data_IF_515273548935
#
_entry.id   IF_515273548935
#
_cell.length_a   1.000
_cell.length_b   1.000
_cell.length_c   1.000
_cell.angle_alpha   90.00
_cell.angle_beta   90.00
_cell.angle_gamma   90.00
#
_symmetry.space_group_name_H-M   'P 1'
#
loop_
_entity.id
_entity.type
_entity.pdbx_description
1 polymer ?
#
# COMPACT_ATOMS: atom_id res chain seq x y z
N UNK A 1 -30.16 -8.83 -4.56
CA UNK A 1 -28.75 -8.53 -5.17
C UNK A 1 -28.65 -6.72 -4.25
N UNK A 2 -28.12 -6.86 -3.15
CA UNK A 2 -28.26 -5.33 -2.11
C UNK A 2 -26.69 -4.62 -2.73
N UNK A 3 -26.76 -3.28 -2.19
CA UNK A 3 -25.88 -2.38 -2.49
C UNK A 3 -24.72 -2.51 -1.49
N UNK A 4 -25.06 -3.61 -0.70
CA UNK A 4 -23.65 -3.82 0.99
C UNK A 4 -22.92 -4.24 0.36
N UNK A 5 -22.02 -4.65 -0.40
CA UNK A 5 -21.21 -5.98 -0.89
C UNK A 5 -19.87 -4.70 -1.93
N UNK A 6 -20.29 -4.05 -2.24
CA UNK A 6 -19.58 -2.80 -3.48
C UNK A 6 -18.68 -2.47 -2.60
N UNK A 7 -17.68 -2.22 -2.46
CA UNK A 7 -16.36 -1.38 -1.56
C UNK A 7 -15.91 -0.27 -2.46
N UNK A 8 -15.98 -0.24 -3.44
CA UNK A 8 -15.70 0.57 -4.54
C UNK A 8 -16.63 1.23 -5.88
N UNK A 9 -16.86 2.13 -6.43
CA UNK A 9 -17.62 2.50 -8.29
C UNK A 9 -16.12 3.05 -8.51
N UNK A 10 -16.10 3.36 -9.84
CA UNK A 10 -15.12 3.84 -10.64
C UNK A 10 -16.59 4.18 -12.35
N UNK A 11 -16.69 5.39 -12.06
CA UNK A 11 -18.02 5.86 -13.13
C UNK A 11 -17.25 7.03 -13.97
N UNK A 12 -17.30 6.34 -15.27
CA UNK A 12 -16.81 7.69 -16.63
C UNK A 12 -15.87 8.18 -16.29
N UNK A 13 -14.94 7.67 -15.75
CA UNK A 13 -13.13 7.93 -14.86
C UNK A 13 -13.02 8.53 -16.42
N UNK A 14 -12.26 9.72 -16.72
CA UNK A 14 -11.08 10.19 -17.78
C UNK A 14 -10.21 10.77 -17.57
N UNK A 15 -9.39 10.17 -17.48
CA UNK A 15 -7.92 11.19 -16.82
C UNK A 15 -6.48 10.61 -17.32
N UNK A 16 -6.15 11.81 -17.97
CA UNK A 16 -4.81 12.05 -18.75
C UNK A 16 -3.54 11.45 -18.60
N UNK A 17 -3.17 9.98 -18.84
CA UNK A 17 -2.10 9.80 -18.61
C UNK A 17 -0.52 10.57 -18.97
N UNK A 18 -0.78 11.02 -20.14
CA UNK A 18 0.25 11.73 -20.91
C UNK A 18 0.00 12.91 -22.08
N UNK A 19 0.58 13.56 -22.65
CA UNK A 19 -0.18 14.01 -23.65
C UNK A 19 -0.59 13.70 -24.86
N UNK A 20 -0.95 12.14 -25.04
CA UNK A 20 -1.51 11.39 -26.00
C UNK A 20 -2.20 10.17 -25.58
N UNK A 21 -2.18 10.42 -24.18
CA UNK A 21 -2.81 9.47 -23.95
C UNK A 21 -3.81 9.56 -22.54
N UNK A 22 -4.88 9.03 -22.45
CA UNK A 22 -6.38 8.78 -21.85
C UNK A 22 -6.31 7.35 -21.12
N UNK A 23 -6.59 7.37 -19.49
CA UNK A 23 -7.19 6.59 -18.97
C UNK A 23 -8.83 6.49 -18.76
N UNK A 24 -9.35 5.79 -19.73
CA UNK A 24 -11.19 5.69 -19.84
C UNK A 24 -11.52 4.40 -18.74
N UNK A 25 -12.36 4.94 -18.14
CA UNK A 25 -13.28 3.94 -17.21
C UNK A 25 -14.20 4.15 -17.24
N UNK A 26 -15.29 3.07 -18.26
CA UNK A 26 -16.63 3.07 -18.48
C UNK A 26 -17.51 2.95 -17.02
N UNK A 27 -17.30 1.58 -16.91
CA UNK A 27 -17.68 1.13 -15.29
C UNK A 27 -17.19 0.25 -14.38
N UNK A 28 -16.17 0.70 -13.01
CA UNK A 28 -16.05 -0.70 -12.88
C UNK A 28 -16.01 -0.67 -11.02
N UNK A 29 -16.29 -1.66 -10.24
CA UNK A 29 -17.05 -1.80 -9.25
C UNK A 29 -16.40 -3.43 -8.59
N UNK A 30 -16.17 -2.80 -7.35
CA UNK A 30 -15.10 -3.91 -6.68
C UNK A 30 -15.40 -4.33 -5.14
N UNK A 31 -15.79 -5.65 -4.95
CA UNK A 31 -16.58 -5.78 -3.99
C UNK A 31 -16.06 -6.34 -2.92
N UNK A 32 -16.61 -6.70 -1.82
CA UNK A 32 -15.31 -7.22 -0.95
C UNK A 32 -15.51 -8.96 -1.32
N UNK A 33 -14.39 -9.38 -0.87
CA UNK A 33 -13.69 -10.54 -1.04
C UNK A 33 -13.25 -10.92 -2.68
N UNK A 34 -13.83 -10.10 -3.48
CA UNK A 34 -12.81 -9.71 -4.93
C UNK A 34 -11.31 -9.43 -4.87
N UNK A 35 -10.95 -10.94 -5.70
CA UNK A 35 -9.33 -9.93 -6.20
C UNK A 35 -8.85 -9.91 -7.78
N UNK A 36 -9.09 -9.02 -8.09
CA UNK A 36 -8.85 -8.39 -9.35
C UNK A 36 -7.43 -8.19 -9.93
N UNK A 37 -6.38 -8.55 -10.52
CA UNK A 37 -5.40 -8.39 -11.48
C UNK A 37 -5.76 -7.69 -12.35
N UNK A 38 -5.12 -6.53 -13.23
CA UNK A 38 -5.13 -5.78 -14.40
C UNK A 38 -3.61 -5.64 -14.46
N UNK A 39 -3.70 -6.37 -16.16
CA UNK A 39 -2.49 -5.97 -17.03
C UNK A 39 -2.37 -5.29 -17.76
N UNK A 40 -1.37 -5.06 -18.21
CA UNK A 40 -1.42 -4.24 -19.45
C UNK A 40 0.87 -3.76 -19.51
N UNK A 41 0.85 -2.98 -20.87
CA UNK A 41 2.13 -2.87 -21.07
C UNK A 41 2.69 -1.50 -20.06
N UNK A 42 3.86 -1.28 -19.95
CA UNK A 42 3.92 0.17 -19.46
C UNK A 42 3.82 0.97 -20.12
N UNK A 43 3.21 2.03 -19.36
CA UNK A 43 2.15 3.05 -19.85
C UNK A 43 1.23 3.35 -20.03
N UNK A 44 0.32 2.04 -19.93
CA UNK A 44 -1.44 2.26 -20.27
C UNK A 44 -1.94 2.83 -18.89
N UNK A 45 -2.08 3.25 -18.13
CA UNK A 45 -2.21 3.88 -16.96
C UNK A 45 -2.68 2.92 -15.98
N UNK A 46 -2.00 1.46 -15.67
CA UNK A 46 -1.94 1.01 -14.47
C UNK A 46 -2.05 1.56 -13.09
N UNK A 47 -0.99 2.34 -12.84
CA UNK A 47 -0.53 3.33 -11.74
C UNK A 47 -1.70 4.24 -11.77
N UNK A 48 -2.12 4.52 -12.67
CA UNK A 48 -3.17 5.81 -12.72
C UNK A 48 -4.13 5.17 -11.91
N UNK A 49 -4.59 4.39 -12.88
CA UNK A 49 -6.05 4.09 -11.91
C UNK A 49 -6.05 3.45 -10.74
N UNK A 50 -4.86 2.49 -9.85
CA UNK A 50 -4.42 2.19 -8.66
C UNK A 50 -4.38 3.91 -7.65
N UNK A 51 -3.60 4.50 -7.90
CA UNK A 51 -3.87 5.83 -7.53
C UNK A 51 -5.07 6.31 -7.62
N UNK A 52 -6.13 6.27 -8.76
CA UNK A 52 -7.43 7.00 -8.60
C UNK A 52 -8.59 6.17 -7.95
N UNK A 53 -7.85 4.68 -7.76
CA UNK A 53 -9.16 4.06 -6.98
C UNK A 53 -8.72 3.88 -5.86
N UNK A 54 -7.28 4.65 -5.08
CA UNK A 54 -7.06 4.88 -3.41
C UNK A 54 -7.11 5.93 -3.14
N UNK A 55 -7.85 7.05 -4.27
CA UNK A 55 -7.91 8.32 -3.72
C UNK A 55 -6.98 9.49 -3.28
N UNK A 56 -5.67 8.23 -3.79
CA UNK A 56 -4.19 9.64 -3.92
C UNK A 56 -4.33 10.69 -4.99
N UNK A 57 -5.63 10.52 -6.24
CA UNK A 57 -6.21 11.56 -6.94
C UNK A 57 -6.71 12.91 -6.69
N UNK A 58 -6.58 13.77 -7.49
CA UNK A 58 -7.78 15.06 -6.96
C UNK A 58 -8.83 14.49 -7.74
N UNK A 59 -8.76 13.91 -9.15
CA UNK A 59 -10.14 13.46 -9.96
C UNK A 59 -11.07 12.38 -9.28
N UNK A 60 -10.14 11.30 -8.28
CA UNK A 60 -10.99 10.40 -7.32
C UNK A 60 -12.38 11.01 -6.83
N UNK A 61 -12.27 11.91 -6.09
CA UNK A 61 -13.76 12.53 -5.78
C UNK A 61 -14.29 12.62 -6.88
N UNK A 62 -14.16 13.08 -8.09
CA UNK A 62 -15.20 12.88 -9.32
C UNK A 62 -15.52 11.94 -9.91
N UNK A 63 -14.48 10.72 -9.91
CA UNK A 63 -15.14 9.26 -10.62
C UNK A 63 -15.21 8.43 -9.17
N UNK A 64 -14.82 7.88 -8.50
CA UNK A 64 -15.06 7.33 -7.51
C UNK A 64 -15.63 7.38 -6.60
N UNK A 65 -16.85 6.50 -6.16
CA UNK A 65 -17.69 6.22 -5.16
C UNK A 65 -17.29 5.24 -4.39
N UNK A 66 -17.02 5.03 -2.49
CA UNK A 66 -16.44 4.27 -1.90
C UNK A 66 -18.08 4.12 -1.32
N UNK A 67 -17.65 2.57 -0.49
CA UNK A 67 -18.82 2.55 0.32
C UNK A 67 -18.81 3.29 1.43
N UNK A 68 -20.02 3.29 2.16
CA UNK A 68 -20.46 4.64 3.36
C UNK A 68 -19.83 3.82 4.25
N UNK A 69 -19.10 4.99 5.17
CA UNK A 69 -18.01 5.01 5.94
C UNK A 69 -16.65 4.25 5.83
N UNK A 70 -16.48 4.16 4.75
CA UNK A 70 -15.06 3.73 4.15
C UNK A 70 -14.38 4.97 3.92
N UNK A 71 -13.36 5.51 4.23
CA UNK A 71 -12.30 6.56 4.17
C UNK A 71 -11.06 6.18 3.43
N UNK A 72 -10.91 6.51 2.49
CA UNK A 72 -9.90 6.57 1.15
C UNK A 72 -8.33 6.10 2.09
N UNK A 73 -8.19 7.09 2.74
CA UNK A 73 -7.07 7.34 3.59
C UNK A 73 -6.38 6.93 4.57
N UNK A 74 -7.62 6.19 5.11
CA UNK A 74 -7.25 4.77 6.53
C UNK A 74 -7.52 3.48 5.90
N UNK A 75 -8.12 3.70 4.88
CA UNK A 75 -9.10 2.40 4.78
C UNK A 75 -8.63 1.25 3.32
N UNK A 76 -7.63 2.29 2.64
CA UNK A 76 -6.99 1.91 1.53
C UNK A 76 -5.46 1.75 1.34
N UNK A 77 -4.89 0.39 1.80
CA UNK A 77 -3.25 0.02 2.11
C UNK A 77 -2.65 -0.17 0.53
N UNK A 78 -1.61 0.81 0.87
CA UNK A 78 -1.22 0.53 -1.13
C UNK A 78 0.40 0.05 -0.97
N UNK A 79 0.75 -0.55 -2.06
CA UNK A 79 2.35 -1.10 -1.85
C UNK A 79 2.44 -0.76 -3.50
N UNK A 80 3.37 0.25 -3.59
CA UNK A 80 3.69 1.29 -4.63
C UNK A 80 4.96 1.40 -4.56
N UNK A 81 6.03 1.68 -5.73
CA UNK A 81 6.86 2.30 -5.71
C UNK A 81 6.81 4.16 -4.95
N UNK A 82 6.02 4.42 -5.51
CA UNK A 82 5.73 5.77 -5.12
C UNK A 82 5.37 6.25 -3.57
N UNK A 83 4.45 5.23 -3.09
CA UNK A 83 4.54 4.82 -1.92
C UNK A 83 5.96 4.62 -0.52
N UNK A 84 6.45 4.06 -1.32
CA UNK A 84 8.19 3.42 -0.98
C UNK A 84 8.87 4.89 -0.71
N UNK A 85 8.98 5.23 -2.13
CA UNK A 85 9.62 6.54 -1.90
C UNK A 85 9.25 7.46 -1.23
N UNK A 86 7.61 7.96 -0.88
CA UNK A 86 6.87 8.87 -0.07
C UNK A 86 7.66 8.78 1.45
N UNK A 87 7.51 7.41 2.03
CA UNK A 87 7.54 6.75 3.23
C UNK A 87 9.45 7.40 3.48
N UNK A 88 10.06 6.68 2.51
CA UNK A 88 11.31 7.46 2.69
C UNK A 88 12.02 8.89 2.68
N UNK A 89 11.39 9.43 2.14
CA UNK A 89 11.58 10.68 1.89
C UNK A 89 10.63 11.54 3.41
N UNK A 90 9.84 10.82 3.64
CA UNK A 90 9.20 11.43 5.21
C UNK A 90 10.05 11.20 6.16
N UNK A 91 10.78 9.79 6.12
CA UNK A 91 11.62 9.38 7.42
C UNK A 91 12.76 10.15 6.88
N UNK A 92 13.89 10.41 6.03
CA UNK A 92 14.41 11.44 5.66
C UNK A 92 14.38 12.80 6.55
N UNK A 93 13.25 13.71 6.13
CA UNK A 93 12.95 14.78 6.19
C UNK A 93 12.71 14.78 7.80
N UNK A 94 12.51 14.29 8.24
CA UNK A 94 11.98 14.21 10.23
C UNK A 94 13.46 13.49 10.47
N UNK A 95 14.67 13.35 10.04
CA UNK A 95 16.17 13.04 10.53
C UNK A 95 16.42 14.52 11.36
N UNK A 96 16.56 13.91 12.56
CA UNK A 96 17.19 15.01 13.55
C UNK A 96 18.26 14.65 14.18
N UNK A 97 19.24 13.82 13.61
CA UNK A 97 20.35 12.86 14.00
C UNK A 97 21.50 14.05 14.73
N UNK A 98 21.37 15.40 13.21
CA UNK A 98 22.11 16.32 13.29
C UNK A 98 22.13 17.43 15.02
N UNK A 99 20.94 17.19 15.12
CA UNK A 99 20.55 18.08 16.23
C UNK A 99 20.31 16.86 17.85
N UNK A 100 20.77 15.89 17.69
CA UNK A 100 20.90 14.79 18.90
C UNK A 100 21.79 14.77 19.57
N UNK A 101 22.27 14.92 20.80
CA UNK A 101 23.16 14.88 21.29
C UNK A 101 23.84 13.98 21.74
N UNK A 102 22.84 12.76 21.54
CA UNK A 102 22.97 11.47 20.93
C UNK A 102 23.20 10.71 19.47
N UNK A 103 23.18 11.56 18.76
CA UNK A 103 22.34 10.82 17.16
C UNK A 103 21.95 9.40 16.91
N UNK A 104 20.86 9.39 17.63
CA UNK A 104 20.21 8.08 17.62
C UNK A 104 18.44 8.09 17.38
N UNK A 105 18.24 9.28 15.93
CA UNK A 105 17.33 8.84 15.17
C UNK A 105 17.40 8.00 14.21
N UNK A 106 17.40 6.53 14.82
CA UNK A 106 16.79 5.19 13.93
C UNK A 106 15.64 5.47 13.31
N UNK A 107 14.86 6.40 13.26
CA UNK A 107 13.80 6.72 12.36
C UNK A 107 12.24 5.74 12.65
N UNK A 108 11.26 5.89 11.31
CA UNK A 108 10.44 5.19 11.71
C UNK A 108 11.03 3.46 11.47
N UNK A 109 10.63 2.49 12.62
CA UNK A 109 11.01 1.18 12.63
C UNK A 109 10.22 0.34 11.68
N UNK A 110 11.05 -0.71 11.06
CA UNK A 110 10.15 -1.75 10.54
C UNK A 110 8.84 -2.10 11.49
N UNK A 111 8.93 -2.02 12.94
CA UNK A 111 8.03 -2.55 13.50
C UNK A 111 6.73 -1.89 13.56
N UNK A 112 7.05 -0.40 13.78
CA UNK A 112 6.30 0.46 13.71
C UNK A 112 5.53 0.48 12.29
N UNK A 113 6.17 0.65 10.54
CA UNK A 113 5.54 0.61 9.43
C UNK A 113 5.28 -0.84 9.51
N UNK A 114 5.13 -1.77 10.08
CA UNK A 114 3.74 -2.83 9.52
C UNK A 114 2.70 -2.91 10.52
N UNK A 115 2.84 -1.62 11.37
CA UNK A 115 1.36 -1.80 12.45
C UNK A 115 1.01 -0.28 11.94
N UNK A 116 1.41 0.30 11.10
CA UNK A 116 1.26 2.06 10.80
C UNK A 116 -0.31 1.71 9.75
N UNK A 117 -0.73 0.26 9.46
CA UNK A 117 -1.93 0.20 8.53
C UNK A 117 -3.02 -0.22 9.74
N UNK A 118 -3.02 -0.54 10.72
CA UNK A 118 -3.85 -0.84 11.52
C UNK A 118 -4.89 0.80 12.44
N UNK A 119 -5.79 0.46 12.90
CA UNK A 119 -6.61 1.80 13.75
C UNK A 119 -5.56 1.79 15.36
N UNK A 120 -5.78 3.05 15.92
CA UNK A 120 -5.18 3.37 17.46
C UNK A 120 -5.28 1.98 18.37
N UNK A 121 -6.81 1.67 18.71
CA UNK A 121 -6.85 0.96 19.34
C UNK A 121 -7.18 -0.70 18.73
N UNK A 122 -6.76 -0.84 17.96
CA UNK A 122 -6.78 -2.07 17.27
C UNK A 122 -5.42 -3.28 18.42
N UNK A 123 -5.91 -4.37 18.66
CA UNK A 123 -5.03 -5.24 19.01
C UNK A 123 -4.05 -5.70 17.87
N UNK A 124 -2.62 -6.24 18.08
CA UNK A 124 -1.92 -7.17 17.36
C UNK A 124 -2.28 -8.17 16.81
N UNK A 125 -2.41 -8.31 15.15
CA UNK A 125 -3.09 -9.16 14.76
C UNK A 125 -2.54 -10.37 14.83
N UNK A 126 -3.53 -11.57 15.27
CA UNK A 126 -2.75 -12.94 15.40
C UNK A 126 -1.48 -13.46 13.95
N UNK A 127 -1.46 -12.84 13.00
CA UNK A 127 -1.25 -12.72 11.50
C UNK A 127 0.34 -12.10 11.69
N UNK A 128 0.73 -11.48 12.76
CA UNK A 128 2.06 -10.24 12.80
C UNK A 128 3.00 -11.28 12.85
N UNK A 129 2.90 -12.60 13.45
CA UNK A 129 4.42 -13.44 14.02
C UNK A 129 4.56 -14.07 12.74
N UNK A 130 3.68 -14.53 11.71
CA UNK A 130 3.69 -15.36 10.52
C UNK A 130 4.49 -14.50 9.65
N UNK A 131 3.28 -12.98 9.70
CA UNK A 131 3.78 -12.21 8.31
C UNK A 131 5.33 -11.79 8.21
N UNK A 132 5.75 -11.67 9.58
CA UNK A 132 7.09 -11.19 10.09
C UNK A 132 8.15 -12.32 9.14
N UNK A 133 8.05 -13.76 9.58
CA UNK A 133 8.38 -14.89 9.49
C UNK A 133 8.55 -15.28 8.28
N UNK A 134 7.75 -14.74 7.23
CA UNK A 134 7.37 -15.83 5.85
C UNK A 134 8.08 -14.86 5.07
N UNK A 135 8.19 -12.93 5.20
CA UNK A 135 8.83 -12.38 4.61
C UNK A 135 10.32 -12.32 5.34
N UNK A 136 11.16 -12.63 6.20
CA UNK A 136 12.73 -12.26 6.54
C UNK A 136 12.38 -11.20 7.22
N UNK A 137 11.50 -10.62 8.18
CA UNK A 137 11.39 -9.52 8.72
C UNK A 137 12.44 -9.28 10.34
N UNK A 138 12.04 -10.21 10.88
CA UNK A 138 12.65 -10.72 12.08
C UNK A 138 14.15 -9.39 12.49
N UNK A 139 14.92 -9.86 11.67
CA UNK A 139 16.37 -8.54 12.04
C UNK A 139 16.28 -7.53 11.75
N UNK A 140 15.15 -7.22 11.29
CA UNK A 140 15.16 -6.02 10.05
C UNK A 140 14.02 -5.26 11.42
N UNK A 141 13.52 -6.11 12.47
CA UNK A 141 12.11 -5.08 13.31
C UNK A 141 12.39 -3.72 13.91
N UNK A 142 13.40 -3.49 14.18
CA UNK A 142 14.09 -2.62 15.27
C UNK A 142 15.27 -1.49 14.43
N UNK A 143 15.27 -1.60 12.94
CA UNK A 143 15.62 -0.96 12.21
C UNK A 143 14.89 0.46 11.48
N UNK A 144 15.19 1.44 11.14
CA UNK A 144 15.06 2.48 10.36
C UNK A 144 14.87 2.00 9.41
N UNK A 145 13.73 2.45 8.49
CA UNK A 145 13.15 1.79 7.22
C UNK A 145 13.82 2.72 6.06
N UNK A 146 14.50 3.60 6.33
CA UNK A 146 15.55 4.55 5.86
C UNK A 146 16.93 3.66 5.30
N UNK A 147 17.24 2.53 6.11
CA UNK A 147 18.40 2.09 6.09
C UNK A 147 18.26 0.67 5.01
N UNK A 148 16.97 0.29 5.33
CA UNK A 148 16.84 -0.55 4.24
C UNK A 148 17.03 -0.60 2.84
N UNK A 149 17.32 -1.98 1.83
CA UNK A 149 17.36 -2.20 0.81
C UNK A 149 16.28 -2.13 0.30
N UNK A 150 16.07 -1.56 -1.21
CA UNK A 150 14.68 -1.57 -1.40
C UNK A 150 13.80 -2.54 -1.61
N UNK A 151 14.47 -4.17 -1.83
CA UNK A 151 13.77 -5.08 -1.51
C UNK A 151 13.64 -5.33 -0.45
N UNK A 152 13.69 -5.24 1.01
CA UNK A 152 13.79 -5.05 2.03
C UNK A 152 12.34 -4.02 2.72
N UNK A 153 12.56 -2.90 2.25
CA UNK A 153 11.51 -1.82 2.43
C UNK A 153 10.30 -2.54 1.86
N UNK A 154 10.27 -2.82 0.52
CA UNK A 154 9.33 -3.47 -0.59
C UNK A 154 8.44 -4.63 0.74
N UNK A 155 9.60 -5.75 0.94
CA UNK A 155 9.16 -7.16 2.09
C UNK A 155 8.47 -6.44 3.06
N UNK A 156 8.87 -4.98 3.90
CA UNK A 156 7.79 -4.51 4.79
C UNK A 156 6.60 -3.79 4.75
N UNK A 157 6.41 -2.94 3.58
CA UNK A 157 5.19 -2.97 2.33
C UNK A 157 4.54 -3.66 2.29
N UNK A 158 4.63 -5.22 1.96
CA UNK A 158 4.04 -6.31 1.83
C UNK A 158 3.18 -6.68 2.98
N UNK A 159 4.43 -6.81 4.26
CA UNK A 159 3.78 -7.01 5.51
C UNK A 159 3.50 -6.07 5.71
N UNK A 160 2.82 -4.85 6.01
CA UNK A 160 1.83 -3.84 6.45
C UNK A 160 0.82 -4.18 5.67
N UNK A 161 0.99 -3.84 4.74
CA UNK A 161 -0.88 -4.33 3.97
C UNK A 161 -0.86 -5.61 4.40
N UNK A 162 -0.55 -6.99 4.42
CA UNK A 162 -0.94 -8.03 4.83
C UNK A 162 -1.61 -8.17 6.16
N UNK A 163 -1.17 -7.29 6.93
CA UNK A 163 -1.15 -7.29 8.45
C UNK A 163 -2.20 -6.18 8.94
N UNK A 164 -2.55 -4.93 8.01
CA UNK A 164 -3.39 -4.23 8.44
C UNK A 164 -4.96 -4.72 7.49
N UNK A 165 -4.78 -5.99 6.04
CA UNK A 165 -5.59 -6.61 5.82
C UNK A 165 -6.52 -8.01 6.46
N UNK A 166 -5.85 -8.35 7.13
CA UNK A 166 -5.88 -9.62 8.52
C UNK A 166 -6.99 -9.58 9.20
N UNK A 167 -8.39 -9.89 8.98
CA UNK A 167 -9.35 -9.95 10.21
C UNK A 167 -10.28 -8.25 10.12
N UNK A 168 -9.85 -7.49 9.09
CA UNK A 168 -10.62 -6.13 8.86
C UNK A 168 -11.27 -6.31 7.68
N UNK A 169 -12.34 -6.68 7.18
CA UNK A 169 -12.98 -6.55 5.96
C UNK A 169 -13.54 -5.19 5.33
N UNK A 170 -12.58 -4.45 6.11
CA UNK A 170 -13.26 -2.92 5.86
C UNK A 170 -11.94 -2.40 4.85
N UNK A 171 -10.32 -3.22 5.20
CA UNK A 171 -9.23 -2.81 4.25
C UNK A 171 -9.50 -3.70 2.88
N UNK A 172 -8.99 -2.60 2.10
CA UNK A 172 -8.37 -2.83 0.58
C UNK A 172 -7.22 -2.45 -0.03
N UNK A 173 -6.58 -3.83 0.10
CA UNK A 173 -5.17 -3.67 -0.08
C UNK A 173 -5.19 -3.00 -1.96
N UNK A 174 -4.40 -2.30 -2.18
CA UNK A 174 -3.74 -2.35 -3.92
C UNK A 174 -2.57 -2.49 -3.80
N UNK A 175 -1.65 -3.32 -4.42
CA UNK A 175 -0.93 -3.68 -4.88
C UNK A 175 -0.28 -3.01 -6.58
N UNK A 176 0.89 -2.26 -6.44
CA UNK A 176 1.10 -1.54 -7.71
C UNK A 176 2.63 -2.31 -7.89
N UNK A 177 2.68 -3.50 -8.98
CA UNK A 177 3.72 -3.83 -8.94
C UNK A 177 4.97 -3.85 -8.11
N UNK A 178 4.13 -5.11 -7.14
CA UNK A 178 4.54 -5.04 -5.59
C UNK A 178 5.96 -6.21 -5.46
N UNK A 179 5.88 -6.90 -6.29
CA UNK A 179 7.36 -7.62 -6.93
C UNK A 179 8.15 -7.11 -7.11
N UNK A 180 8.61 -5.80 -8.11
CA UNK A 180 9.53 -5.14 -8.44
C UNK A 180 10.68 -5.01 -7.73
N UNK A 181 11.83 -4.76 -7.74
CA UNK A 181 13.08 -5.14 -6.74
C UNK A 181 13.33 -6.26 -5.57
N UNK A 182 12.39 -7.20 -5.71
CA UNK A 182 12.31 -8.65 -4.55
C UNK A 182 13.04 -9.16 -5.58
N UNK A 183 14.15 -10.36 -5.34
CA UNK A 183 14.98 -11.13 -5.52
C UNK A 183 14.17 -12.48 -6.07
N UNK A 184 14.51 -13.30 -6.65
CA UNK A 184 13.75 -14.30 -7.30
C UNK A 184 13.51 -15.30 -6.19
N UNK A 185 14.55 -15.61 -5.22
CA UNK A 185 13.94 -16.57 -3.81
C UNK A 185 13.29 -16.05 -3.03
N UNK A 186 13.07 -14.64 -2.39
CA UNK A 186 11.93 -14.08 -1.77
C UNK A 186 10.32 -13.62 -2.52
N UNK A 187 10.75 -13.64 -3.75
CA UNK A 187 9.69 -13.45 -4.30
C UNK A 187 8.37 -15.09 -4.50
N UNK A 188 9.69 -15.70 -4.57
CA UNK A 188 8.30 -17.58 -4.14
C UNK A 188 7.96 -17.64 -3.02
N UNK A 189 8.75 -17.12 -1.61
CA UNK A 189 8.31 -16.94 -0.55
C UNK A 189 6.99 -16.09 0.08
N UNK A 190 6.99 -15.34 -1.21
CA UNK A 190 5.74 -14.29 -0.76
C UNK A 190 4.31 -14.96 -1.88
N UNK A 191 4.53 -15.84 -2.18
CA UNK A 191 3.66 -15.88 -3.50
C UNK A 191 2.84 -16.99 -2.45
N UNK A 192 3.90 -18.22 -2.06
CA UNK A 192 3.16 -19.29 -1.43
C UNK A 192 2.74 -19.18 -0.28
#
# INVERSE_FOLDING_TARGET
MTSEDCLLRVDQANCRINRRAQLRVTHFSLRQGEHWCLFGGNGTGKTLLANLIAGKRIESGSYVTYREEMDPGRDIVMVSFEEQQRLWQRDNRLDMSEYSDRAEDIGTTVSKLLLSGLTADADLPNAYQSVVEHLDLGMFLDKGIRFLSSGQIRRALIGRALIAAVGDTRKLVVFDDPLESIDKGSRQRIIE
#
